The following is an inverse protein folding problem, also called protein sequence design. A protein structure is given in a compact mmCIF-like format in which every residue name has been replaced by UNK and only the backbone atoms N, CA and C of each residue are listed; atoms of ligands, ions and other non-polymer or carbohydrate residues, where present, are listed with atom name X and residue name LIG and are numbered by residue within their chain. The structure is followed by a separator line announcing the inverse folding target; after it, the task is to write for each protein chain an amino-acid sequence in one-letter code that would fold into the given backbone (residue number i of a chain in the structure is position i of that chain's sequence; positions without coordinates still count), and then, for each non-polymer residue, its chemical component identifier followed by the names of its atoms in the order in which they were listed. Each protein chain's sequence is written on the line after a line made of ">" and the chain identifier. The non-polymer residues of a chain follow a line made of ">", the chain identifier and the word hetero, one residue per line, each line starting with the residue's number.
data_IF_506806047807
#
_entry.id   IF_506806047807
#
_cell.length_a   1.000
_cell.length_b   1.000
_cell.length_c   1.000
_cell.angle_alpha   90.00
_cell.angle_beta   90.00
_cell.angle_gamma   90.00
#
_symmetry.space_group_name_H-M   'P 1'
#
loop_
_entity.id
_entity.type
_entity.pdbx_description
1 polymer ?
#
# COMPACT_ATOMS: atom_id res chain seq x y z
N UNK A 1 -24.90 47.67 -36.82
CA UNK A 1 -25.75 46.43 -36.79
C UNK A 1 -24.37 45.92 -35.30
N UNK A 2 -24.80 46.04 -33.90
CA UNK A 2 -23.73 45.87 -32.97
C UNK A 2 -24.25 44.19 -32.79
N UNK A 3 -22.66 43.67 -32.55
CA UNK A 3 -23.22 42.12 -32.14
C UNK A 3 -22.55 42.18 -30.35
N UNK A 4 -23.62 41.99 -30.07
CA UNK A 4 -23.23 41.61 -28.77
C UNK A 4 -22.52 40.28 -28.30
N UNK A 5 -21.14 40.18 -28.49
CA UNK A 5 -20.87 38.95 -27.36
C UNK A 5 -21.32 38.76 -25.89
N UNK A 6 -22.09 37.25 -25.89
CA UNK A 6 -22.29 37.07 -24.95
C UNK A 6 -21.47 36.10 -24.55
N UNK A 7 -20.70 36.44 -23.31
CA UNK A 7 -19.15 35.74 -22.96
C UNK A 7 -19.99 34.77 -21.89
N UNK A 8 -20.62 33.63 -21.71
CA UNK A 8 -20.67 32.64 -21.10
C UNK A 8 -19.42 31.87 -19.91
N UNK A 9 -18.81 32.72 -19.39
CA UNK A 9 -18.99 32.13 -17.90
C UNK A 9 -18.95 31.06 -17.46
N UNK A 10 -18.41 29.82 -18.01
CA UNK A 10 -18.58 28.42 -17.19
C UNK A 10 -17.77 28.63 -15.75
N UNK A 11 -18.55 28.79 -15.18
CA UNK A 11 -17.82 28.80 -13.79
C UNK A 11 -18.16 26.84 -13.30
N UNK A 12 -16.78 26.39 -13.61
CA UNK A 12 -17.20 24.98 -12.86
C UNK A 12 -16.78 25.41 -11.65
N UNK A 13 -18.05 25.17 -11.08
CA UNK A 13 -18.08 24.80 -9.27
C UNK A 13 -17.18 23.48 -9.24
N UNK A 14 -16.33 23.47 -8.80
CA UNK A 14 -15.70 22.21 -8.33
C UNK A 14 -16.36 22.57 -7.03
N UNK A 15 -17.35 21.54 -6.56
CA UNK A 15 -17.68 21.26 -5.22
C UNK A 15 -16.50 20.74 -4.39
N UNK A 16 -15.44 21.42 -3.86
CA UNK A 16 -15.09 20.92 -2.76
C UNK A 16 -15.77 19.82 -1.77
N UNK A 17 -15.91 18.61 -1.82
CA UNK A 17 -16.77 17.84 -0.92
C UNK A 17 -16.41 18.31 0.65
N UNK A 18 -16.97 18.96 1.37
CA UNK A 18 -16.57 19.38 2.33
C UNK A 18 -16.40 18.65 3.88
N UNK A 19 -15.53 18.74 4.33
CA UNK A 19 -15.08 17.96 5.59
C UNK A 19 -16.33 17.91 6.68
N UNK A 20 -16.27 16.27 6.56
CA UNK A 20 -17.42 15.74 7.94
C UNK A 20 -17.28 16.79 8.90
N UNK A 21 -18.34 16.76 9.89
CA UNK A 21 -17.80 17.51 11.31
C UNK A 21 -17.88 16.02 11.87
N UNK A 22 -17.52 15.70 13.21
CA UNK A 22 -17.34 15.08 14.14
C UNK A 22 -18.63 14.44 14.22
N UNK A 23 -19.54 15.06 14.86
CA UNK A 23 -20.99 14.98 14.92
C UNK A 23 -21.16 13.80 13.86
N UNK A 24 -21.23 13.90 12.57
CA UNK A 24 -21.17 12.78 12.05
C UNK A 24 -20.93 11.55 11.66
N UNK A 25 -20.02 11.48 12.34
CA UNK A 25 -19.66 10.10 12.77
C UNK A 25 -19.44 9.67 14.17
N UNK A 26 -19.84 10.62 14.94
CA UNK A 26 -20.51 10.40 16.14
C UNK A 26 -22.03 9.43 16.03
N UNK A 27 -23.23 10.16 15.31
CA UNK A 27 -24.20 9.63 15.01
C UNK A 27 -23.41 8.36 14.34
N UNK A 28 -23.09 8.09 13.68
CA UNK A 28 -22.60 6.65 12.60
C UNK A 28 -22.00 5.72 13.69
N UNK A 29 -21.23 6.25 14.85
CA UNK A 29 -21.13 5.35 15.85
C UNK A 29 -21.89 4.68 16.60
N UNK A 30 -23.23 5.38 16.87
CA UNK A 30 -24.62 5.51 17.81
C UNK A 30 -25.25 4.29 16.85
N UNK A 31 -25.07 4.48 15.49
CA UNK A 31 -26.06 3.68 14.71
C UNK A 31 -25.19 2.54 14.57
N UNK A 32 -23.93 2.17 14.59
CA UNK A 32 -23.15 1.04 14.43
C UNK A 32 -22.62 0.94 15.54
N UNK A 33 -22.49 0.79 16.68
CA UNK A 33 -21.87 0.30 18.16
C UNK A 33 -22.16 -0.97 18.34
N UNK A 34 -23.54 -1.81 17.84
CA UNK A 34 -23.63 -3.22 18.24
C UNK A 34 -23.09 -3.58 17.09
N UNK A 35 -22.31 -3.37 16.28
CA UNK A 35 -21.63 -3.80 15.17
C UNK A 35 -19.70 -4.12 15.73
N UNK A 36 -19.60 -3.70 16.74
CA UNK A 36 -18.24 -3.87 17.35
C UNK A 36 -18.67 -4.01 19.26
N UNK A 37 -17.87 -5.69 19.13
CA UNK A 37 -17.95 -6.05 20.96
C UNK A 37 -16.68 -6.45 21.21
N UNK A 38 -16.34 -6.70 22.13
CA UNK A 38 -15.40 -7.60 22.76
C UNK A 38 -15.43 -9.06 22.99
N UNK A 39 -14.98 -9.89 22.33
CA UNK A 39 -15.12 -11.23 22.41
C UNK A 39 -14.41 -12.05 22.98
N UNK A 40 -13.75 -12.65 23.92
CA UNK A 40 -12.82 -13.05 25.10
C UNK A 40 -11.82 -12.24 25.02
N UNK A 41 -11.97 -10.98 25.33
CA UNK A 41 -11.39 -10.09 25.32
C UNK A 41 -10.05 -9.48 24.32
N UNK A 42 -10.76 -9.70 22.83
CA UNK A 42 -10.36 -9.62 21.78
C UNK A 42 -11.05 -8.51 21.18
N UNK A 43 -11.20 -7.39 20.63
CA UNK A 43 -11.61 -6.72 19.35
C UNK A 43 -12.37 -7.42 18.21
N UNK A 44 -13.93 -7.27 18.30
CA UNK A 44 -14.14 -8.20 17.57
C UNK A 44 -15.17 -7.50 16.52
N UNK A 45 -15.36 -7.47 15.75
CA UNK A 45 -16.37 -7.05 14.51
C UNK A 45 -17.75 -7.97 14.05
N UNK A 46 -18.35 -7.19 13.79
CA UNK A 46 -19.60 -8.14 13.12
C UNK A 46 -19.84 -7.77 11.77
N UNK A 47 -19.50 -8.98 10.68
CA UNK A 47 -19.31 -9.22 9.37
C UNK A 47 -20.73 -9.80 8.95
N UNK A 48 -21.45 -10.83 9.67
CA UNK A 48 -22.51 -10.91 9.01
C UNK A 48 -23.67 -11.63 10.43
N UNK A 49 -24.94 -12.10 10.29
CA UNK A 49 -26.06 -12.14 11.25
C UNK A 49 -25.32 -12.98 12.62
N UNK A 50 -24.50 -13.99 12.18
CA UNK A 50 -23.89 -14.96 13.01
C UNK A 50 -22.30 -15.18 12.89
N UNK A 51 -21.58 -13.98 12.01
CA UNK A 51 -20.33 -14.62 11.54
C UNK A 51 -19.45 -13.27 12.22
N UNK A 52 -18.39 -13.23 13.23
CA UNK A 52 -17.09 -12.23 13.54
C UNK A 52 -15.95 -12.39 12.86
N UNK A 53 -15.69 -11.07 12.69
CA UNK A 53 -13.84 -11.21 12.52
C UNK A 53 -13.37 -10.68 14.17
N UNK A 54 -12.68 -11.26 14.63
CA UNK A 54 -12.02 -11.43 15.82
C UNK A 54 -10.58 -10.81 15.62
N UNK A 55 -9.54 -9.62 15.96
CA UNK A 55 -8.75 -9.50 15.60
C UNK A 55 -7.94 -9.93 17.03
N UNK A 56 -6.85 -11.12 16.78
CA UNK A 56 -5.45 -11.94 16.86
C UNK A 56 -4.97 -10.68 17.86
N UNK A 57 -4.56 -10.75 19.23
CA UNK A 57 -4.08 -10.31 20.31
C UNK A 57 -2.42 -11.09 20.28
N UNK A 58 -1.58 -10.46 20.51
CA UNK A 58 -0.55 -11.15 20.71
C UNK A 58 -0.35 -11.80 22.02
N UNK A 59 -0.31 -12.91 22.02
CA UNK A 59 -0.09 -14.15 23.26
C UNK A 59 -1.12 -14.84 23.32
N UNK A 60 -2.62 -14.46 22.78
CA UNK A 60 -3.67 -14.77 23.20
C UNK A 60 -4.15 -15.62 21.63
N UNK A 61 -5.28 -17.14 22.30
CA UNK A 61 -5.81 -18.13 20.95
C UNK A 61 -7.13 -18.04 21.78
N UNK A 62 -8.12 -17.98 20.43
CA UNK A 62 -9.69 -18.76 20.52
C UNK A 62 -9.24 -20.20 20.82
N UNK A 63 -10.32 -20.61 21.54
CA UNK A 63 -10.61 -22.40 22.19
C UNK A 63 -11.88 -22.74 20.34
N UNK A 64 -12.79 -21.74 20.15
CA UNK A 64 -13.14 -22.31 19.72
C UNK A 64 -13.43 -20.97 17.75
N UNK A 65 -13.18 -21.25 16.80
CA UNK A 65 -13.27 -20.26 15.70
C UNK A 65 -13.49 -21.48 14.28
N UNK A 66 -13.99 -20.61 13.25
CA UNK A 66 -13.82 -21.43 11.85
C UNK A 66 -12.61 -21.55 11.04
N UNK A 67 -12.02 -20.15 11.48
CA UNK A 67 -10.34 -20.49 10.92
C UNK A 67 -9.80 -19.31 11.72
N UNK A 68 -8.13 -18.80 11.30
CA UNK A 68 -7.55 -17.51 11.30
C UNK A 68 -7.20 -17.59 10.53
N UNK A 69 -6.36 -16.78 9.94
CA UNK A 69 -6.17 -16.28 8.80
C UNK A 69 -4.77 -15.44 9.12
N UNK A 70 -3.93 -16.03 9.09
CA UNK A 70 -2.39 -15.30 9.29
C UNK A 70 -1.95 -13.89 8.72
N UNK A 71 -2.17 -13.62 7.80
CA UNK A 71 -2.39 -12.46 6.62
C UNK A 71 -3.15 -10.96 7.69
N UNK A 72 -4.72 -11.87 7.20
CA UNK A 72 -5.33 -10.74 8.01
C UNK A 72 -5.06 -10.40 9.36
N UNK A 73 -4.63 -11.15 10.07
CA UNK A 73 -4.50 -11.52 11.75
C UNK A 73 -6.02 -11.75 12.20
N UNK A 74 -6.72 -12.28 11.73
CA UNK A 74 -8.09 -12.70 11.99
C UNK A 74 -8.64 -14.40 12.49
N UNK A 75 -8.86 -14.13 13.43
CA UNK A 75 -10.13 -15.14 13.37
C UNK A 75 -11.54 -14.90 13.08
N UNK A 76 -12.40 -16.10 11.93
CA UNK A 76 -13.69 -15.78 11.71
C UNK A 76 -14.23 -16.90 13.38
N UNK A 77 -15.34 -16.43 13.68
CA UNK A 77 -16.10 -16.91 14.58
C UNK A 77 -17.51 -16.90 14.20
N UNK A 78 -18.20 -18.22 14.41
CA UNK A 78 -19.73 -18.04 14.08
C UNK A 78 -20.24 -18.62 15.59
N UNK A 79 -21.10 -17.45 16.12
CA UNK A 79 -22.34 -17.50 16.89
C UNK A 79 -23.05 -18.25 17.01
N UNK A 80 -23.66 -18.43 17.80
CA UNK A 80 -24.98 -19.10 18.46
C UNK A 80 -26.50 -18.48 18.41
N UNK A 81 -25.72 -16.89 18.32
CA UNK A 81 -26.66 -15.76 18.85
C UNK A 81 -26.77 -14.68 17.36
N UNK A 82 -28.16 -14.00 17.21
CA UNK A 82 -27.91 -12.63 16.43
C UNK A 82 -27.08 -11.63 16.86
N UNK A 83 -26.52 -11.21 15.44
CA UNK A 83 -25.79 -10.01 15.52
C UNK A 83 -26.71 -8.99 14.53
N UNK A 84 -25.98 -7.70 14.80
CA UNK A 84 -26.48 -6.84 13.88
C UNK A 84 -24.91 -6.10 12.99
N UNK A 85 -24.40 -6.51 11.86
CA UNK A 85 -23.87 -6.27 11.08
C UNK A 85 -24.25 -4.66 10.79
N UNK A 86 -22.72 -3.88 10.55
CA UNK A 86 -22.71 -2.72 9.67
C UNK A 86 -23.30 -2.74 8.14
N UNK A 87 -23.87 -2.09 7.39
CA UNK A 87 -23.66 -2.12 6.00
C UNK A 87 -22.33 -2.10 4.97
N UNK A 88 -21.72 -3.10 4.64
CA UNK A 88 -20.10 -3.15 3.98
C UNK A 88 -20.71 -2.27 2.58
N UNK A 89 -19.58 -1.43 2.11
CA UNK A 89 -19.74 -0.83 1.12
C UNK A 89 -18.14 -1.22 0.47
N UNK A 90 -17.53 -1.03 -0.83
CA UNK A 90 -16.78 -1.68 -1.33
C UNK A 90 -15.74 0.14 -1.11
N UNK A 91 -15.03 -0.50 -0.69
CA UNK A 91 -13.81 1.18 -0.66
C UNK A 91 -13.03 1.42 -1.68
N UNK A 92 -13.21 0.53 -2.68
CA UNK A 92 -12.43 0.36 -4.05
C UNK A 92 -13.20 1.79 -4.67
N UNK A 93 -14.21 2.03 -4.70
CA UNK A 93 -15.30 3.00 -5.22
C UNK A 93 -15.26 4.49 -4.96
N UNK A 94 -14.06 4.47 -3.84
CA UNK A 94 -13.95 5.76 -3.35
C UNK A 94 -12.88 6.58 -4.06
N UNK A 95 -12.78 7.65 -3.73
CA UNK A 95 -11.58 8.45 -4.62
C UNK A 95 -10.93 9.22 -3.30
N UNK A 96 -9.59 9.60 -4.24
CA UNK A 96 -9.08 10.29 -2.80
C UNK A 96 -9.30 11.51 -2.14
N UNK A 97 -10.02 12.42 -2.69
CA UNK A 97 -11.45 13.36 -2.12
C UNK A 97 -12.21 12.76 -1.17
N UNK A 98 -12.86 11.59 -1.05
CA UNK A 98 -13.91 11.22 -0.24
C UNK A 98 -13.07 10.87 0.80
N UNK A 99 -14.02 11.65 2.21
CA UNK A 99 -13.81 11.39 3.13
C UNK A 99 -14.04 10.35 4.23
N UNK A 100 -13.18 9.41 5.31
CA UNK A 100 -13.57 8.90 5.67
C UNK A 100 -13.18 8.42 7.08
N UNK A 101 -13.83 8.02 8.27
CA UNK A 101 -13.74 8.01 9.26
C UNK A 101 -14.04 7.06 10.39
N UNK A 102 -12.93 6.84 11.54
CA UNK A 102 -13.42 5.37 12.44
C UNK A 102 -13.89 6.01 13.35
N UNK A 103 -15.20 5.34 13.86
CA UNK A 103 -16.41 5.27 14.73
C UNK A 103 -15.62 4.98 15.95
N UNK A 104 -15.86 6.07 16.09
CA UNK A 104 -15.54 6.71 17.82
C UNK A 104 -16.65 7.65 18.38
N UNK A 105 -17.03 7.41 19.44
CA UNK A 105 -17.73 8.34 20.49
C UNK A 105 -17.25 9.71 20.67
N UNK A 106 -15.90 9.87 21.06
CA UNK A 106 -15.00 10.54 22.01
C UNK A 106 -13.96 11.21 21.22
N UNK A 107 -13.32 10.83 20.16
CA UNK A 107 -12.38 11.53 18.65
C UNK A 107 -13.07 11.30 17.70
N UNK A 108 -13.11 12.54 16.99
CA UNK A 108 -12.61 12.58 15.40
C UNK A 108 -11.55 12.18 15.14
N UNK A 109 -11.28 10.82 14.42
CA UNK A 109 -10.39 10.54 13.53
C UNK A 109 -11.05 10.44 12.28
N UNK A 110 -10.41 11.10 11.11
CA UNK A 110 -11.04 11.41 9.90
C UNK A 110 -10.01 11.97 9.18
N UNK A 111 -10.54 11.61 7.80
CA UNK A 111 -9.27 11.51 6.81
C UNK A 111 -9.39 10.97 5.09
N UNK A 112 -8.36 10.57 5.01
CA UNK A 112 -8.71 9.92 3.62
C UNK A 112 -7.86 8.41 3.60
N UNK A 113 -8.55 7.80 2.20
CA UNK A 113 -7.85 6.66 2.35
C UNK A 113 -6.64 7.18 0.97
N UNK A 114 -4.97 6.66 2.00
CA UNK A 114 -3.80 6.92 1.54
C UNK A 114 -3.79 6.06 0.02
N UNK A 115 -4.13 5.31 0.44
CA UNK A 115 -3.75 4.10 -0.88
C UNK A 115 -4.37 2.67 -0.39
N UNK A 116 -4.52 1.90 -1.46
CA UNK A 116 -5.02 0.60 -1.63
C UNK A 116 -4.36 -0.33 -1.91
N UNK A 117 -3.46 -1.82 -0.77
CA UNK A 117 -2.45 -2.17 -1.06
C UNK A 117 -2.23 -2.85 -2.25
N UNK A 118 -1.14 -3.27 -2.99
CA UNK A 118 -0.96 -3.48 -4.64
C UNK A 118 -0.74 -5.26 -3.75
N UNK A 119 -0.54 -5.53 -2.72
CA UNK A 119 0.13 -7.13 -2.63
C UNK A 119 -0.40 -7.66 -1.21
N UNK A 120 -0.24 -8.75 -1.02
CA UNK A 120 -0.29 -9.09 0.79
C UNK A 120 0.93 -8.83 1.33
N UNK A 121 1.87 -8.54 0.96
CA UNK A 121 3.04 -7.72 1.86
C UNK A 121 2.38 -6.68 2.29
N UNK A 122 1.70 -5.62 2.05
CA UNK A 122 1.59 -4.73 2.60
C UNK A 122 0.27 -4.15 2.81
N UNK A 123 -0.17 -3.37 3.71
CA UNK A 123 -1.80 -2.71 4.31
C UNK A 123 -2.38 -1.69 3.60
N UNK A 124 -3.64 -2.11 3.25
CA UNK A 124 -4.42 -0.45 3.16
C UNK A 124 -4.19 0.47 3.82
N UNK A 125 -3.84 2.00 3.92
CA UNK A 125 -3.15 2.69 4.43
C UNK A 125 -4.01 3.77 4.55
N UNK A 126 -4.64 4.79 5.13
CA UNK A 126 -5.04 5.79 5.82
C UNK A 126 -4.14 7.06 6.09
N UNK A 127 -4.61 8.27 5.68
CA UNK A 127 -3.61 9.60 5.54
C UNK A 127 -3.54 10.20 7.14
N UNK A 128 -4.19 9.39 8.02
CA UNK A 128 -4.61 10.25 9.57
C UNK A 128 -3.76 8.93 10.40
N UNK A 129 -3.83 9.07 11.78
CA UNK A 129 -3.64 8.34 13.02
C UNK A 129 -5.05 7.86 13.05
N UNK A 130 -4.76 6.18 13.03
CA UNK A 130 -5.62 5.56 12.98
C UNK A 130 -5.77 4.27 14.60
N UNK A 131 -7.06 4.10 14.96
CA UNK A 131 -6.95 3.03 16.12
C UNK A 131 -7.78 1.80 15.92
N UNK A 132 -7.87 0.74 16.58
CA UNK A 132 -9.17 -0.48 16.23
C UNK A 132 -9.74 0.41 16.28
N UNK A 133 -10.44 -0.11 15.12
CA UNK A 133 -12.17 0.41 14.86
C UNK A 133 -13.07 -0.18 13.45
N UNK A 134 -14.33 1.01 13.64
CA UNK A 134 -14.95 0.24 12.48
C UNK A 134 -14.30 1.57 11.75
N UNK A 135 -14.15 1.49 10.46
CA UNK A 135 -13.60 2.03 9.07
C UNK A 135 -14.76 2.83 8.73
N UNK A 136 -15.41 3.81 8.47
CA UNK A 136 -16.76 4.19 7.89
C UNK A 136 -16.84 5.29 6.83
N UNK A 137 -17.64 5.62 6.05
CA UNK A 137 -18.47 6.45 5.22
C UNK A 137 -19.24 7.69 6.37
N UNK A 138 -18.94 8.74 5.83
CA UNK A 138 -19.97 9.27 6.49
C UNK A 138 -21.54 9.40 6.70
N UNK A 139 -21.78 8.32 5.44
CA UNK A 139 -22.86 7.86 5.48
C UNK A 139 -23.24 6.61 6.14
N UNK A 140 -22.34 6.29 7.33
CA UNK A 140 -22.77 5.27 7.89
C UNK A 140 -22.22 3.81 7.55
N UNK A 141 -21.99 3.46 6.43
CA UNK A 141 -21.40 2.76 5.85
C UNK A 141 -19.98 1.96 6.39
N UNK A 142 -19.90 0.59 6.73
CA UNK A 142 -18.32 -0.20 6.89
C UNK A 142 -18.03 -0.16 5.58
N UNK A 143 -16.49 0.21 5.29
CA UNK A 143 -15.17 0.29 4.30
C UNK A 143 -14.40 -0.64 5.18
N UNK A 144 -14.31 -1.09 5.93
CA UNK A 144 -13.47 -2.55 6.64
C UNK A 144 -13.05 -2.15 7.81
N UNK A 145 -12.22 -2.64 8.71
CA UNK A 145 -11.79 -2.54 9.57
C UNK A 145 -10.40 -2.16 10.16
N UNK A 146 -10.46 -0.37 10.11
CA UNK A 146 -9.45 0.38 10.64
C UNK A 146 -8.05 -1.02 11.87
N UNK A 147 -7.20 -0.27 11.78
CA UNK A 147 -5.61 -1.28 12.66
C UNK A 147 -5.13 0.30 13.27
N UNK A 148 -3.84 -0.19 14.17
CA UNK A 148 -3.46 0.77 14.42
C UNK A 148 -2.39 1.02 13.18
N UNK A 149 -1.25 2.42 13.26
CA UNK A 149 -0.24 2.08 12.91
C UNK A 149 -0.80 2.70 11.17
N UNK A 150 -2.00 3.55 11.34
CA UNK A 150 -3.03 3.87 9.65
C UNK A 150 -3.35 3.11 8.79
N UNK A 151 -3.23 1.64 9.29
CA UNK A 151 -3.34 0.47 8.34
C UNK A 151 -5.34 0.30 8.75
N UNK A 152 -5.66 -0.28 7.62
CA UNK A 152 -6.71 -0.77 7.98
C UNK A 152 -7.03 -2.13 6.64
N UNK A 153 -8.02 -3.07 7.13
CA UNK A 153 -8.78 -4.23 6.44
C UNK A 153 -9.60 -3.99 5.62
N UNK A 154 -9.36 -3.56 4.08
CA UNK A 154 -10.58 -3.40 3.53
C UNK A 154 -11.94 -4.42 3.27
N UNK A 155 -13.20 -4.11 3.01
CA UNK A 155 -14.16 -4.98 2.66
C UNK A 155 -13.69 -6.27 1.66
N UNK A 156 -12.97 -5.45 0.80
CA UNK A 156 -12.78 -6.66 -0.56
C UNK A 156 -12.34 -7.90 0.42
N UNK A 157 -11.06 -7.72 1.19
CA UNK A 157 -10.26 -9.07 1.51
C UNK A 157 -11.36 -9.42 2.90
N UNK A 158 -12.23 -8.58 4.04
CA UNK A 158 -13.23 -9.10 4.46
C UNK A 158 -14.37 -10.26 3.61
N UNK A 159 -14.86 -9.84 2.76
CA UNK A 159 -15.73 -10.47 1.92
C UNK A 159 -15.26 -11.93 1.21
N UNK A 160 -14.28 -11.84 0.72
CA UNK A 160 -13.44 -12.96 0.67
C UNK A 160 -13.08 -14.07 1.47
N UNK A 161 -13.07 -13.01 2.91
CA UNK A 161 -12.60 -13.88 3.98
C UNK A 161 -13.75 -14.90 4.18
N UNK A 162 -15.29 -14.24 4.61
CA UNK A 162 -16.53 -14.87 4.61
C UNK A 162 -16.27 -16.33 3.72
N UNK A 163 -15.93 -15.78 2.49
CA UNK A 163 -16.36 -16.79 1.68
C UNK A 163 -16.30 -18.61 1.19
N UNK A 164 -14.62 -19.11 1.96
CA UNK A 164 -14.56 -20.28 2.31
C UNK A 164 -14.15 -20.51 3.63
N UNK A 165 -14.54 -21.74 4.19
CA UNK A 165 -14.43 -22.05 5.93
C UNK A 165 -12.90 -22.03 6.25
N UNK A 166 -11.91 -22.72 5.30
CA UNK A 166 -10.59 -22.15 5.86
C UNK A 166 -9.41 -21.05 5.19
N UNK A 167 -8.63 -20.77 4.93
CA UNK A 167 -7.91 -19.72 4.94
C UNK A 167 -7.55 -20.28 3.25
N UNK A 168 -8.03 -19.27 2.43
CA UNK A 168 -7.63 -19.36 0.54
C UNK A 168 -7.41 -18.45 -0.12
N UNK A 169 -6.30 -17.69 -0.43
CA UNK A 169 -5.85 -16.67 -1.18
C UNK A 169 -5.30 -17.00 -2.68
N UNK A 170 -5.32 -16.98 -3.65
CA UNK A 170 -5.30 -17.20 -5.00
C UNK A 170 -3.82 -16.55 -5.59
N UNK A 171 -3.36 -18.07 -6.18
CA UNK A 171 -1.92 -17.84 -6.56
C UNK A 171 -1.96 -18.24 -8.15
N UNK A 172 -1.16 -17.78 -8.98
CA UNK A 172 -0.25 -18.21 -10.19
C UNK A 172 0.81 -18.65 -10.17
N UNK A 173 1.58 -18.60 -9.82
CA UNK A 173 2.82 -18.74 -9.42
C UNK A 173 3.91 -17.49 -10.14
N UNK A 174 3.02 -16.53 -10.64
CA UNK A 174 4.00 -15.37 -11.39
C UNK A 174 3.64 -13.93 -10.39
N UNK A 175 4.97 -13.33 -10.34
CA UNK A 175 4.76 -12.14 -9.65
C UNK A 175 4.83 -11.06 -10.93
N UNK A 176 4.26 -9.36 -10.54
CA UNK A 176 4.31 -8.59 -11.60
C UNK A 176 4.71 -7.64 -11.20
N UNK A 177 5.29 -6.67 -12.15
CA UNK A 177 5.83 -5.10 -11.55
C UNK A 177 4.73 -4.23 -12.54
N UNK A 178 5.49 -2.76 -12.38
CA UNK A 178 4.81 -2.03 -13.09
C UNK A 178 5.75 -0.81 -13.79
N UNK A 179 5.98 -1.20 -15.32
CA UNK A 179 7.03 -0.16 -15.40
C UNK A 179 6.33 0.89 -16.41
N UNK A 180 6.81 1.99 -16.68
CA UNK A 180 6.41 2.77 -17.47
C UNK A 180 4.74 2.82 -17.95
N UNK A 181 3.89 2.68 -16.37
CA UNK A 181 2.27 2.45 -16.84
C UNK A 181 1.91 0.95 -17.70
N UNK A 182 3.04 0.15 -17.79
CA UNK A 182 2.63 -1.56 -18.39
C UNK A 182 2.91 -2.20 -17.37
N UNK A 183 2.40 -3.30 -17.11
CA UNK A 183 2.48 -4.51 -16.35
C UNK A 183 3.51 -5.44 -17.06
N UNK A 184 4.48 -5.95 -16.26
CA UNK A 184 5.00 -7.02 -17.01
C UNK A 184 5.64 -8.48 -15.56
N UNK A 185 5.75 -9.42 -16.12
CA UNK A 185 6.21 -10.45 -15.26
C UNK A 185 7.35 -10.19 -14.96
N UNK A 186 7.47 -10.11 -13.50
CA UNK A 186 8.78 -9.88 -12.58
C UNK A 186 9.63 -11.31 -12.85
N UNK A 187 8.77 -12.39 -12.09
CA UNK A 187 9.27 -13.55 -11.44
C UNK A 187 8.50 -14.30 -12.02
N UNK A 188 8.94 -15.58 -12.32
CA UNK A 188 8.03 -16.72 -12.12
C UNK A 188 8.41 -18.28 -11.67
N UNK A 189 7.54 -18.27 -10.51
CA UNK A 189 7.65 -19.14 -9.76
C UNK A 189 7.47 -20.41 -9.77
N UNK A 190 6.47 -20.84 -10.22
CA UNK A 190 5.71 -22.38 -10.28
C UNK A 190 5.24 -22.37 -11.95
N UNK A 191 5.20 -21.36 -12.98
CA UNK A 191 4.28 -21.45 -13.79
C UNK A 191 5.17 -21.16 -15.18
N UNK A 192 5.40 -22.22 -15.63
CA UNK A 192 6.68 -22.33 -17.14
C UNK A 192 5.55 -21.65 -18.37
N UNK A 193 4.61 -21.40 -18.76
CA UNK A 193 3.82 -20.79 -19.89
C UNK A 193 4.57 -19.10 -19.78
N UNK A 194 4.73 -18.30 -18.56
CA UNK A 194 5.29 -17.09 -18.70
C UNK A 194 6.59 -17.38 -18.45
N UNK A 195 7.04 -16.43 -19.62
CA UNK A 195 8.20 -15.43 -19.32
C UNK A 195 8.63 -14.01 -18.43
N UNK A 196 9.79 -14.14 -18.15
CA UNK A 196 10.27 -12.21 -17.43
C UNK A 196 10.12 -11.51 -18.89
N UNK A 197 9.50 -11.03 -18.26
CA UNK A 197 9.42 -9.61 -18.75
C UNK A 197 8.61 -9.67 -20.17
N UNK A 198 7.60 -10.82 -20.07
CA UNK A 198 5.96 -10.76 -20.87
C UNK A 198 5.76 -9.32 -20.11
N UNK A 199 4.99 -8.52 -21.46
CA UNK A 199 4.08 -7.65 -20.79
C UNK A 199 2.45 -8.16 -20.85
N UNK A 200 1.93 -8.12 -19.42
CA UNK A 200 0.66 -8.21 -19.93
C UNK A 200 -0.65 -7.06 -20.31
N UNK A 201 -1.20 -7.47 -21.40
CA UNK A 201 -2.07 -6.48 -22.00
C UNK A 201 -3.80 -6.67 -20.87
N UNK A 202 -4.08 -8.37 -21.14
CA UNK A 202 -5.38 -8.26 -20.82
C UNK A 202 -5.50 -9.53 -20.09
N UNK A 203 -6.37 -9.63 -19.26
CA UNK A 203 -7.13 -10.98 -18.35
C UNK A 203 -8.43 -11.02 -18.59
N UNK A 204 -8.72 -12.07 -18.70
CA UNK A 204 -10.50 -12.68 -19.23
C UNK A 204 -11.49 -12.02 -20.01
N UNK A 205 -10.03 -11.28 -21.16
CA UNK A 205 -10.68 -10.32 -21.84
C UNK A 205 -10.96 -8.74 -21.59
N UNK A 206 -10.09 -8.38 -20.34
CA UNK A 206 -10.32 -7.39 -19.54
C UNK A 206 -9.27 -6.53 -19.69
N UNK A 207 -9.00 -5.33 -20.08
CA UNK A 207 -7.62 -4.64 -20.07
C UNK A 207 -6.88 -4.40 -18.80
N UNK A 208 -5.94 -4.80 -18.46
CA UNK A 208 -5.63 -4.04 -16.94
C UNK A 208 -4.20 -3.71 -17.38
N UNK A 209 -4.39 -2.17 -16.58
CA UNK A 209 -3.07 -1.16 -16.87
C UNK A 209 -2.75 -1.03 -15.09
N UNK A 210 -3.93 -1.71 -14.04
CA UNK A 210 -3.56 -1.38 -12.60
C UNK A 210 -3.15 -2.48 -11.97
N UNK A 211 -1.93 -2.52 -11.54
CA UNK A 211 -0.84 -3.77 -11.17
C UNK A 211 -1.93 -4.15 -10.10
N UNK A 212 -2.53 -3.51 -9.04
CA UNK A 212 -3.17 -3.61 -7.90
C UNK A 212 -5.09 -4.57 -8.44
N UNK A 213 -5.29 -4.07 -9.71
CA UNK A 213 -6.28 -4.97 -9.70
C UNK A 213 -6.12 -6.09 -10.30
N UNK A 214 -4.94 -6.17 -11.12
CA UNK A 214 -4.44 -7.21 -11.67
C UNK A 214 -4.12 -8.96 -10.64
N UNK A 215 -3.51 -8.38 -9.83
CA UNK A 215 -3.01 -8.57 -8.14
C UNK A 215 -4.39 -9.33 -7.54
N UNK A 216 -5.35 -8.32 -7.67
CA UNK A 216 -6.58 -8.88 -6.81
C UNK A 216 -7.57 -9.65 -7.72
N UNK A 217 -7.74 -9.48 -9.02
CA UNK A 217 -7.92 -10.33 -9.70
C UNK A 217 -7.51 -11.85 -9.60
N UNK A 218 -6.26 -12.10 -9.47
CA UNK A 218 -5.74 -13.40 -8.79
C UNK A 218 -5.79 -13.75 -7.57
N UNK A 219 -5.14 -12.87 -6.57
CA UNK A 219 -5.90 -12.88 -5.16
C UNK A 219 -7.07 -13.16 -4.42
N UNK A 220 -8.27 -13.22 -5.58
CA UNK A 220 -9.67 -12.83 -5.24
C UNK A 220 -10.30 -14.57 -6.19
N UNK A 221 -9.65 -14.48 -6.97
CA UNK A 221 -10.03 -15.39 -7.82
C UNK A 221 -10.56 -16.97 -7.38
N UNK A 222 -11.57 -17.97 -7.85
CA UNK A 222 -11.84 -19.00 -7.59
C UNK A 222 -11.05 -20.23 -7.41
N UNK A 223 -10.85 -21.16 -6.04
CA UNK A 223 -9.73 -22.26 -6.32
C UNK A 223 -9.97 -22.92 -7.16
N UNK A 224 -8.96 -23.50 -7.76
CA UNK A 224 -8.82 -24.04 -9.59
C UNK A 224 -9.48 -23.52 -10.31
N UNK A 225 -10.46 -22.27 -10.47
CA UNK A 225 -10.28 -21.56 -11.53
C UNK A 225 -9.27 -21.01 -12.47
N UNK A 226 -9.64 -21.34 -14.15
CA UNK A 226 -8.56 -20.84 -15.08
C UNK A 226 -8.87 -19.18 -15.48
N UNK A 227 -7.74 -18.39 -14.95
CA UNK A 227 -7.51 -17.17 -15.99
C UNK A 227 -6.89 -16.96 -17.15
N UNK A 228 -7.42 -16.53 -17.93
CA UNK A 228 -6.99 -16.37 -19.67
C UNK A 228 -6.40 -15.21 -19.45
N UNK A 229 -5.15 -14.65 -19.91
CA UNK A 229 -3.99 -13.59 -20.47
C UNK A 229 -3.75 -13.88 -21.51
N UNK A 230 -4.01 -12.28 -21.98
CA UNK A 230 -3.26 -12.13 -23.72
C UNK A 230 -1.81 -11.25 -23.05
N UNK A 231 -1.05 -11.39 -23.91
CA UNK A 231 0.80 -11.00 -22.90
C UNK A 231 1.12 -10.80 -24.78
N UNK A 232 1.83 -9.99 -24.66
CA UNK A 232 3.18 -9.09 -25.51
C UNK A 232 4.23 -9.68 -25.25
N UNK A 233 5.09 -10.81 -26.36
CA UNK A 233 6.90 -11.42 -25.94
C UNK A 233 6.82 -10.89 -27.05
N UNK A 234 8.26 -10.43 -27.51
CA UNK A 234 8.86 -10.10 -28.82
C UNK A 234 8.06 -9.98 -29.96
N UNK A 235 7.41 -8.71 -29.82
CA UNK A 235 6.27 -8.31 -30.41
C UNK A 235 5.31 -8.97 -30.61
N UNK A 236 4.68 -10.07 -30.77
CA UNK A 236 3.72 -10.96 -30.59
C UNK A 236 3.00 -11.08 -29.66
N UNK A 237 1.46 -11.16 -29.85
CA UNK A 237 0.31 -11.42 -28.93
C UNK A 237 0.20 -12.85 -28.74
N UNK A 238 0.34 -13.45 -27.37
CA UNK A 238 0.05 -15.19 -26.94
C UNK A 238 -0.65 -14.74 -26.13
N UNK A 239 -1.77 -15.83 -26.26
CA UNK A 239 -2.63 -16.53 -25.31
C UNK A 239 -2.24 -17.56 -24.40
N UNK A 240 -2.13 -17.20 -23.07
CA UNK A 240 -1.68 -18.13 -21.97
C UNK A 240 -3.11 -18.32 -21.09
N UNK A 241 -3.54 -19.96 -20.74
CA UNK A 241 -4.04 -19.61 -19.94
C UNK A 241 -3.44 -20.31 -18.26
N UNK A 242 -3.87 -19.85 -17.21
CA UNK A 242 -3.26 -20.15 -15.93
C UNK A 242 -4.28 -20.69 -15.09
N UNK A 243 -4.61 -21.71 -14.16
CA UNK A 243 -5.18 -22.42 -13.15
C UNK A 243 -4.40 -21.87 -11.96
N UNK A 244 -5.79 -21.49 -11.35
CA UNK A 244 -5.49 -20.97 -9.74
C UNK A 244 -5.38 -21.56 -8.77
N UNK A 245 -4.16 -22.05 -7.87
CA UNK A 245 -4.01 -22.13 -7.18
C UNK A 245 -3.88 -21.57 -5.73
N UNK A 246 -3.94 -22.24 -4.53
CA UNK A 246 -3.75 -21.74 -3.05
C UNK A 246 -2.22 -21.42 -2.86
N UNK A 247 -2.79 -19.45 -2.46
CA UNK A 247 -1.17 -18.85 -2.50
C UNK A 247 -0.07 -19.56 -1.34
N UNK A 248 1.00 -19.51 -1.15
CA UNK A 248 1.43 -20.19 0.27
C UNK A 248 1.98 -18.74 1.04
N UNK A 249 1.05 -18.59 2.41
CA UNK A 249 0.84 -17.53 2.96
C UNK A 249 1.67 -18.15 4.95
N UNK A 250 2.44 -19.58 4.39
CA UNK A 250 3.02 -19.96 5.54
C UNK A 250 4.27 -19.19 6.69
N UNK A 251 4.59 -18.00 5.42
CA UNK A 251 5.11 -16.57 6.25
C UNK A 251 5.12 -16.04 7.07
N UNK A 252 3.36 -15.94 7.11
CA UNK A 252 2.54 -14.87 7.95
C UNK A 252 2.65 -16.00 9.26
N UNK A 253 2.39 -17.19 9.22
CA UNK A 253 2.37 -18.03 10.68
C UNK A 253 3.11 -17.97 11.74
N UNK A 254 4.67 -17.13 11.21
CA UNK A 254 5.70 -16.83 12.27
C UNK A 254 5.68 -16.17 13.23
N UNK A 255 5.71 -16.87 14.16
CA UNK A 255 5.68 -15.75 15.66
C UNK A 255 6.32 -14.51 15.37
N UNK A 256 5.49 -13.44 16.02
CA UNK A 256 6.32 -12.15 15.37
C UNK A 256 7.20 -11.61 16.72
N UNK A 257 8.10 -12.89 17.38
CA UNK A 257 8.78 -12.45 18.36
C UNK A 257 10.36 -13.09 17.64
N UNK A 258 10.38 -13.26 16.33
CA UNK A 258 11.63 -12.70 15.79
C UNK A 258 11.22 -11.03 15.42
N UNK A 259 12.38 -10.51 15.88
CA UNK A 259 12.47 -8.86 15.64
C UNK A 259 12.55 -9.35 14.24
N UNK A 260 11.67 -8.51 13.23
CA UNK A 260 11.97 -8.69 11.85
C UNK A 260 13.53 -7.88 11.79
N UNK A 261 14.46 -8.89 11.04
CA UNK A 261 15.72 -8.74 11.34
C UNK A 261 15.81 -7.06 11.00
N UNK A 262 16.38 -6.21 11.64
CA UNK A 262 16.15 -4.77 11.42
C UNK A 262 16.81 -4.78 10.18
N UNK A 263 15.85 -3.74 9.32
CA UNK A 263 16.42 -3.37 7.94
C UNK A 263 18.37 -2.94 7.96
N UNK A 264 18.86 -4.21 7.25
CA UNK A 264 20.26 -4.12 7.71
C UNK A 264 20.78 -2.88 6.93
N UNK A 265 20.23 -1.87 7.71
CA UNK A 265 20.77 -0.38 7.43
C UNK A 265 22.36 -0.40 7.82
N UNK A 266 23.45 0.12 7.10
CA UNK A 266 24.26 0.51 6.95
C UNK A 266 24.65 1.90 7.34
N UNK A 267 25.22 1.83 9.23
CA UNK A 267 25.47 3.55 9.29
C UNK A 267 26.57 4.36 8.87
N UNK A 268 26.93 5.35 8.21
CA UNK A 268 28.20 5.32 7.77
C UNK A 268 28.72 6.45 9.08
N UNK A 269 29.99 6.54 8.89
CA UNK A 269 30.43 7.31 9.87
C UNK A 269 30.14 9.45 9.46
N UNK A 270 29.48 8.62 8.32
CA UNK A 270 29.11 10.25 7.70
C UNK A 270 27.51 10.77 7.96
N UNK A 271 27.44 10.18 8.51
CA UNK A 271 25.69 10.22 9.29
C UNK A 271 24.61 9.53 8.57
N UNK A 272 24.89 8.97 7.28
CA UNK A 272 23.71 8.38 6.81
C UNK A 272 23.30 6.79 7.45
N UNK A 273 22.36 6.73 7.55
CA UNK A 273 21.96 5.33 7.53
C UNK A 273 21.25 5.12 5.86
N UNK A 274 21.25 3.59 5.39
CA UNK A 274 21.02 3.12 4.13
C UNK A 274 20.33 1.68 4.09
N UNK A 275 19.40 1.40 3.59
CA UNK A 275 18.65 -0.13 3.02
C UNK A 275 19.44 -0.57 2.21
N UNK A 276 19.20 -1.89 2.07
CA UNK A 276 19.09 -2.80 0.87
C UNK A 276 18.89 -2.34 -0.43
N UNK A 277 18.13 -1.45 -0.32
CA UNK A 277 17.52 -0.82 -1.66
C UNK A 277 18.15 0.67 -2.19
N UNK A 278 19.18 0.86 -1.10
CA UNK A 278 19.94 1.84 -1.57
C UNK A 278 19.43 3.28 -1.16
N UNK A 279 18.15 3.15 -0.56
CA UNK A 279 17.73 4.47 -0.23
C UNK A 279 18.07 4.66 1.42
N UNK A 280 18.15 6.04 2.01
CA UNK A 280 18.57 6.46 3.24
C UNK A 280 17.53 6.20 4.05
N UNK A 281 17.58 5.59 4.67
CA UNK A 281 16.76 5.70 6.16
C UNK A 281 16.90 6.46 7.36
N UNK A 282 17.66 7.23 7.37
CA UNK A 282 17.78 8.40 8.53
C UNK A 282 19.34 8.87 8.11
N UNK A 283 19.09 10.47 8.36
CA UNK A 283 20.13 11.57 8.57
C UNK A 283 20.43 12.06 9.79
N UNK A 284 21.49 11.60 10.56
CA UNK A 284 22.08 12.12 11.60
C UNK A 284 21.90 13.29 11.66
N UNK A 285 21.58 13.96 12.62
CA UNK A 285 21.30 16.18 12.68
C UNK A 285 22.53 16.36 13.10
N UNK A 286 22.95 17.60 12.31
CA UNK A 286 24.54 17.95 12.24
C UNK A 286 25.60 17.05 11.74
N UNK A 287 25.17 16.03 10.98
CA UNK A 287 26.27 15.44 10.23
C UNK A 287 26.85 15.75 9.04
N UNK A 288 27.73 15.43 8.68
CA UNK A 288 28.65 15.96 7.35
C UNK A 288 27.45 15.60 6.61
N UNK A 289 26.68 14.66 6.44
CA UNK A 289 25.83 14.10 5.29
C UNK A 289 24.53 15.04 5.31
N UNK A 290 23.50 15.46 6.69
CA UNK A 290 23.26 16.70 6.87
C UNK A 290 23.39 17.97 6.42
N UNK A 291 24.49 18.33 6.30
CA UNK A 291 25.06 19.56 6.01
C UNK A 291 24.95 19.21 4.68
N UNK A 292 25.82 18.27 3.71
CA UNK A 292 25.68 18.46 2.61
C UNK A 292 24.38 18.14 1.74
N UNK A 293 23.00 18.06 2.41
CA UNK A 293 22.08 18.18 1.73
C UNK A 293 21.15 16.67 1.71
N UNK A 294 21.73 16.13 2.31
CA UNK A 294 20.62 14.51 2.10
C UNK A 294 19.41 14.38 2.90
N UNK A 295 18.50 13.41 2.55
CA UNK A 295 17.36 13.54 3.36
C UNK A 295 16.83 12.32 3.30
N UNK A 296 16.04 11.79 4.15
CA UNK A 296 15.48 10.39 4.18
C UNK A 296 14.66 9.92 3.13
N UNK A 297 14.51 9.62 2.42
CA UNK A 297 14.28 8.52 1.48
C UNK A 297 14.55 9.14 -0.02
N UNK A 298 15.91 9.26 0.04
CA UNK A 298 17.21 9.89 -1.43
C UNK A 298 17.00 8.44 -1.48
N UNK A 299 17.32 7.92 -2.64
CA UNK A 299 17.97 6.67 -3.01
C UNK A 299 19.46 7.14 -3.61
N UNK A 300 20.20 6.19 -3.50
CA UNK A 300 21.58 6.47 -4.03
C UNK A 300 21.70 5.68 -5.33
N UNK A 301 22.08 6.13 -6.30
CA UNK A 301 22.54 5.15 -7.78
C UNK A 301 23.90 5.36 -7.89
N UNK A 302 24.73 6.34 -7.71
CA UNK A 302 25.56 6.61 -8.02
C UNK A 302 27.03 7.27 -7.33
N UNK A 303 28.10 6.54 -6.74
CA UNK A 303 28.76 7.51 -6.22
C UNK A 303 30.54 7.27 -6.85
N UNK A 304 31.10 8.84 -7.39
CA UNK A 304 32.02 9.05 -7.98
C UNK A 304 31.89 8.15 -9.74
N UNK A 305 31.24 8.38 -9.96
CA UNK A 305 30.41 7.87 -11.53
C UNK A 305 30.35 6.43 -11.71
N UNK A 306 30.43 5.53 -10.07
CA UNK A 306 29.99 3.87 -10.61
C UNK A 306 29.25 4.20 -10.20
N UNK A 307 28.13 3.30 -10.63
CA UNK A 307 26.88 2.70 -10.45
C UNK A 307 27.06 1.46 -9.26
N UNK A 308 26.37 2.45 -7.95
CA UNK A 308 25.55 1.26 -7.03
C UNK A 308 25.19 -0.06 -7.25
N UNK A 309 25.63 -0.89 -7.53
CA UNK A 309 24.92 -2.43 -7.43
C UNK A 309 24.21 -2.96 -5.90
N UNK A 310 24.75 -2.95 -4.84
CA UNK A 310 24.31 -3.27 -3.69
C UNK A 310 24.68 -2.36 -2.77
N UNK A 311 25.00 -2.72 -1.42
CA UNK A 311 24.51 -2.15 -0.41
C UNK A 311 26.08 -2.32 0.62
N UNK A 312 26.86 -3.61 0.54
CA UNK A 312 27.84 -4.16 0.23
C UNK A 312 29.37 -3.36 -0.94
N UNK A 313 28.81 -2.65 -1.66
CA UNK A 313 29.70 -1.84 -2.55
C UNK A 313 29.23 -0.13 -2.28
N UNK A 314 28.44 -0.31 -1.91
CA UNK A 314 28.34 1.63 -1.18
C UNK A 314 29.21 1.52 -0.11
N UNK A 315 28.74 0.60 1.05
CA UNK A 315 29.76 0.61 2.19
C UNK A 315 31.65 0.25 1.91
N UNK A 316 32.29 -0.49 0.85
CA UNK A 316 33.42 -0.55 0.49
C UNK A 316 33.97 0.72 0.01
N UNK A 317 32.95 1.91 -1.18
CA UNK A 317 33.28 2.62 -1.24
C UNK A 317 33.49 4.12 -0.56
N UNK A 318 32.08 4.27 0.57
CA UNK A 318 32.26 5.37 1.90
C UNK A 318 33.47 5.24 2.72
N UNK A 319 34.02 3.54 2.94
CA UNK A 319 34.88 3.51 3.97
C UNK A 319 36.14 3.68 3.39
N UNK A 320 36.51 3.75 2.18
CA UNK A 320 37.81 3.78 1.38
C UNK A 320 38.09 5.70 0.86
N UNK A 321 36.57 6.07 0.53
CA UNK A 321 36.80 7.55 -0.02
C UNK A 321 37.02 8.36 1.01
N UNK A 322 37.37 9.87 0.81
CA UNK A 322 37.42 10.94 1.44
C UNK A 322 36.32 11.97 1.17
N UNK A 323 36.40 12.20 -0.65
CA UNK A 323 35.51 13.01 -1.05
C UNK A 323 34.14 12.08 -2.10
N UNK A 324 33.26 12.50 -2.33
CA UNK A 324 32.06 11.88 -2.94
C UNK A 324 31.28 12.65 -3.90
N UNK A 325 31.45 12.09 -4.83
CA UNK A 325 30.34 12.76 -5.73
C UNK A 325 28.90 11.65 -6.05
N UNK A 326 27.86 12.09 -5.09
CA UNK A 326 26.64 11.07 -5.18
C UNK A 326 25.65 11.63 -5.99
N UNK A 327 25.17 10.84 -7.08
CA UNK A 327 23.88 10.86 -7.40
C UNK A 327 22.85 10.22 -6.88
N UNK A 328 21.84 11.00 -6.48
CA UNK A 328 20.98 10.78 -5.49
C UNK A 328 19.54 10.91 -6.81
N UNK A 329 18.43 10.10 -6.12
CA UNK A 329 17.10 10.54 -6.89
C UNK A 329 16.08 10.37 -5.46
N UNK A 330 15.35 11.99 -5.46
CA UNK A 330 14.38 12.49 -4.50
C UNK A 330 13.37 12.91 -5.24
N UNK A 331 11.80 12.16 -4.42
CA UNK A 331 10.63 12.38 -4.67
C UNK A 331 10.67 14.23 -4.78
N UNK A 332 9.35 14.40 -5.29
CA UNK A 332 9.20 15.98 -5.27
C UNK A 332 8.48 16.73 -4.45
N UNK A 333 7.88 16.02 -3.84
CA UNK A 333 7.20 16.09 -2.06
C UNK A 333 8.29 16.20 -1.28
N UNK A 334 9.39 16.08 -1.23
CA UNK A 334 10.47 16.42 -0.34
C UNK A 334 11.57 17.02 -0.95
N UNK A 335 11.44 18.13 -2.21
CA UNK A 335 12.01 19.27 -1.90
C UNK A 335 12.02 20.41 -1.17
N UNK A 336 12.56 20.99 -0.86
CA UNK A 336 12.58 22.30 0.21
C UNK A 336 12.18 23.36 -0.94
N UNK A 337 10.98 23.67 -0.86
CA UNK A 337 10.38 24.82 -1.77
C UNK A 337 11.10 26.67 -1.65
N UNK A 338 12.19 26.57 -1.17
CA UNK A 338 12.80 27.65 -0.83
C UNK A 338 14.31 28.75 -1.12
N UNK A 339 14.59 27.40 -1.12
CA UNK A 339 16.35 27.66 -1.76
C UNK A 339 16.58 27.53 -2.73
N UNK A 340 16.31 26.76 -3.90
CA UNK A 340 16.97 26.13 -5.24
C UNK A 340 16.73 26.75 -6.32
N UNK A 341 15.42 27.66 -6.38
CA UNK A 341 15.28 28.26 -7.79
C UNK A 341 16.22 29.30 -8.58
N UNK A 342 17.31 29.99 -7.84
CA UNK A 342 18.05 30.99 -8.79
C UNK A 342 19.90 30.35 -9.11
N UNK A 343 20.01 29.14 -8.72
CA UNK A 343 21.32 28.86 -9.43
C UNK A 343 21.37 27.15 -10.08
N UNK A 344 20.27 26.50 -10.25
CA UNK A 344 20.10 24.72 -11.07
C UNK A 344 19.76 25.10 -11.91
N UNK A 345 19.44 26.33 -13.37
CA UNK A 345 19.09 25.74 -14.45
C UNK A 345 19.27 24.75 -15.78
N UNK A 346 20.66 24.63 -15.40
CA UNK A 346 21.49 23.82 -16.31
C UNK A 346 21.49 22.16 -16.37
N UNK A 347 21.20 21.38 -15.03
CA UNK A 347 21.43 20.22 -15.27
C UNK A 347 20.28 19.21 -14.33
N UNK A 348 18.95 19.64 -14.49
CA UNK A 348 17.78 18.63 -14.20
C UNK A 348 17.12 18.31 -15.17
N UNK A 349 17.21 16.78 -15.21
CA UNK A 349 16.73 15.89 -16.34
C UNK A 349 15.52 15.51 -15.41
N UNK A 350 14.46 16.11 -15.65
CA UNK A 350 12.69 15.59 -14.91
C UNK A 350 12.09 14.74 -15.67
N UNK A 351 12.30 13.65 -15.21
CA UNK A 351 11.50 12.63 -15.64
C UNK A 351 9.57 12.92 -15.20
N UNK A 352 8.60 12.66 -16.19
CA UNK A 352 7.40 12.93 -15.69
C UNK A 352 6.62 12.61 -14.63
N UNK A 353 7.37 12.43 -13.90
CA UNK A 353 7.02 10.97 -12.38
C UNK A 353 7.16 12.03 -10.84
N UNK A 354 7.99 13.29 -11.56
CA UNK A 354 7.76 14.10 -10.08
C UNK A 354 9.41 13.77 -9.08
N UNK A 355 10.20 12.63 -9.79
CA UNK A 355 11.28 12.18 -9.50
C UNK A 355 12.67 13.19 -10.19
N UNK A 356 13.31 13.83 -9.41
CA UNK A 356 14.78 14.22 -9.30
C UNK A 356 16.12 14.25 -9.30
N UNK A 357 16.81 13.77 -9.98
CA UNK A 357 17.79 13.38 -9.77
C UNK A 357 19.22 14.72 -10.24
N UNK A 358 20.05 14.32 -8.96
CA UNK A 358 20.77 15.30 -9.03
C UNK A 358 22.48 14.81 -7.95
N UNK A 359 23.33 15.72 -7.69
CA UNK A 359 24.67 15.14 -7.45
C UNK A 359 24.57 16.20 -5.83
N UNK A 360 25.24 15.14 -4.86
CA UNK A 360 25.16 15.55 -3.81
C UNK A 360 26.83 15.40 -3.61
N UNK A 361 27.53 16.27 -3.28
CA UNK A 361 29.18 16.43 -2.90
C UNK A 361 29.32 16.17 -1.18
N UNK A 362 29.67 15.11 -0.91
CA UNK A 362 30.04 14.54 0.39
C UNK A 362 31.41 14.23 0.88
N UNK A 363 32.00 14.64 1.60
CA UNK A 363 33.24 15.24 2.31
C UNK A 363 33.30 14.44 3.65
N UNK A 364 34.38 13.71 3.68
CA UNK A 364 34.80 13.42 5.25
C UNK A 364 35.01 13.95 6.09
#
# INVERSE_FOLDING_TARGET
>A
MKILLSFFILLSLSFAIERPRFEDFVACYERNKASKLNYEGMDAFVLDENLLAVIKKPDTKLNKYVKYDPFLNLYLVRTDFSLIPTKMVDEQNLTRNDWVGILDPDKAYIGHIKYLAQNLNERDQLDFNSKIGILSTPCCNMLGIALNNNAFIGNRYLKHFMKYNDVYWGDIGVDFDLRENKIYVQNVRKNGQFLINDQILSVDGENIKDLRKLNEKILFADRGSTLYFNVLRDNQELNISSVVFEKDISHFNLPSNKPKPAPTSFKSNLGLSVNKALIITKVEPNSKAATAGFMVGDQILRVNNQIIKDFKNLQDILIKGNDFNVLIQRKSDKLPLSRFYDNLATDINSRADGEFQFFIRLRK
#
